data_IF_351591015497
#
_entry.id   IF_351591015497
#
_cell.length_a   1.000
_cell.length_b   1.000
_cell.length_c   1.000
_cell.angle_alpha   90.00
_cell.angle_beta   90.00
_cell.angle_gamma   90.00
#
_symmetry.space_group_name_H-M   'P 1'
#
loop_
_entity.id
_entity.type
_entity.pdbx_description
1 polymer ?
#
# COMPACT_ATOMS: atom_id res chain seq x y z
N UNK A 1 -7.19 4.86 -1.15
CA UNK A 1 -8.14 5.90 -1.48
C UNK A 1 -8.35 7.24 -0.67
N UNK A 2 -9.44 8.71 -1.09
CA UNK A 2 -9.83 9.26 -0.35
C UNK A 2 -11.29 8.74 -0.18
N UNK A 3 -11.94 9.65 0.97
CA UNK A 3 -13.32 9.59 1.43
C UNK A 3 -14.43 9.90 0.23
N UNK A 4 -13.91 10.74 -0.76
CA UNK A 4 -14.83 11.41 -1.26
C UNK A 4 -14.41 11.71 -3.29
N UNK A 5 -13.92 10.29 -4.19
CA UNK A 5 -13.92 11.22 -5.37
C UNK A 5 -14.63 12.57 -6.08
N UNK A 6 -13.91 13.82 -6.15
CA UNK A 6 -13.92 14.94 -6.76
C UNK A 6 -13.20 15.58 -8.04
N UNK A 7 -14.00 16.26 -8.46
CA UNK A 7 -13.46 17.31 -9.17
C UNK A 7 -13.44 18.72 -9.02
N UNK A 8 -12.17 19.20 -8.38
CA UNK A 8 -12.00 21.06 -7.85
C UNK A 8 -11.02 21.95 -9.01
N UNK A 9 -11.27 22.82 -8.60
CA UNK A 9 -10.07 23.73 -9.48
C UNK A 9 -8.94 24.06 -8.69
N UNK A 10 -7.88 23.72 -9.66
CA UNK A 10 -6.58 24.03 -9.22
C UNK A 10 -6.29 25.37 -8.22
N UNK A 11 -5.60 25.66 -7.59
CA UNK A 11 -5.37 26.59 -6.34
C UNK A 11 -4.16 26.89 -6.80
N UNK A 12 -3.25 27.71 -7.09
CA UNK A 12 -1.87 27.95 -7.06
C UNK A 12 -1.34 28.35 -5.99
N UNK A 13 -0.41 27.52 -5.56
CA UNK A 13 0.48 27.24 -4.13
C UNK A 13 -0.12 26.69 -3.22
N UNK A 14 -0.98 25.91 -3.98
CA UNK A 14 -2.08 25.15 -2.91
C UNK A 14 -1.02 23.61 -2.66
N UNK A 15 -0.98 23.04 -1.32
CA UNK A 15 -0.05 21.49 -0.92
C UNK A 15 -0.80 20.46 -1.60
N UNK A 16 -0.36 18.78 -1.84
CA UNK A 16 -1.20 18.08 -1.81
C UNK A 16 -2.38 17.74 -1.02
N UNK A 17 -1.77 18.24 0.36
CA UNK A 17 -2.92 18.25 1.58
C UNK A 17 -4.38 18.23 1.22
N UNK A 18 -3.98 20.32 0.57
CA UNK A 18 -5.42 21.00 0.45
C UNK A 18 -6.50 20.54 -0.44
N UNK A 19 -6.02 19.89 -1.35
CA UNK A 19 -7.12 18.40 -2.32
C UNK A 19 -7.26 17.44 -1.39
N UNK A 20 -6.44 16.81 -0.66
CA UNK A 20 -6.96 15.22 -0.20
C UNK A 20 -7.94 15.56 0.81
N UNK A 21 -8.04 16.97 1.34
CA UNK A 21 -8.60 17.79 2.25
C UNK A 21 -10.19 17.77 1.90
N UNK A 22 -10.28 18.14 0.80
CA UNK A 22 -11.42 18.41 -0.07
C UNK A 22 -12.32 17.20 -0.08
N UNK A 23 -11.72 16.28 -0.74
CA UNK A 23 -12.13 14.92 -0.96
C UNK A 23 -12.39 14.12 0.64
N UNK A 24 -12.79 14.54 1.58
CA UNK A 24 -12.83 14.24 2.71
C UNK A 24 -11.70 13.62 3.40
N UNK A 25 -10.35 14.15 2.56
CA UNK A 25 -9.38 13.49 3.35
C UNK A 25 -8.85 11.88 3.22
N UNK A 26 -8.16 11.49 3.53
CA UNK A 26 -7.91 9.77 2.94
C UNK A 26 -8.53 8.97 4.24
N UNK A 27 -9.44 7.60 3.47
CA UNK A 27 -10.28 6.62 4.03
C UNK A 27 -8.99 6.11 4.64
N UNK A 28 -9.84 4.82 5.54
CA UNK A 28 -9.21 4.15 6.23
C UNK A 28 -8.50 3.06 5.42
N UNK A 29 -8.82 2.73 4.71
CA UNK A 29 -8.06 1.63 3.72
C UNK A 29 -6.43 1.93 2.91
N UNK A 30 -6.59 3.54 2.66
CA UNK A 30 -5.87 4.57 2.20
C UNK A 30 -4.51 4.00 1.96
N UNK A 31 -3.72 3.52 0.92
CA UNK A 31 -2.43 3.54 1.41
C UNK A 31 -1.19 4.37 1.41
N UNK A 32 -1.68 5.68 2.60
CA UNK A 32 -1.56 6.95 2.96
C UNK A 32 0.08 7.43 2.35
N UNK A 33 1.06 6.55 2.30
CA UNK A 33 2.66 6.92 1.95
C UNK A 33 2.84 6.71 0.34
N UNK A 34 1.93 6.47 -1.01
CA UNK A 34 1.97 6.63 -1.97
C UNK A 34 0.79 7.03 -2.90
N UNK A 35 0.93 8.10 -2.82
CA UNK A 35 -0.01 9.42 -3.87
C UNK A 35 0.71 9.63 -4.91
N UNK A 36 0.04 9.18 -6.55
CA UNK A 36 0.45 9.63 -7.29
C UNK A 36 -0.65 10.84 -7.99
N UNK A 37 0.35 11.17 -8.73
CA UNK A 37 -0.29 12.06 -9.35
C UNK A 37 -0.31 11.96 -11.20
N UNK A 38 -1.28 11.84 -12.05
CA UNK A 38 -1.81 11.45 -13.27
C UNK A 38 -1.54 12.90 -14.02
N UNK A 39 -0.75 13.32 -14.47
CA UNK A 39 -0.56 14.30 -15.65
C UNK A 39 -1.33 14.55 -16.68
N UNK A 40 -1.88 15.78 -17.43
CA UNK A 40 -2.88 15.66 -18.67
C UNK A 40 -1.86 15.14 -19.66
N UNK A 41 -0.44 15.08 -19.86
CA UNK A 41 0.49 14.66 -20.55
C UNK A 41 0.53 12.91 -20.08
N UNK A 42 0.13 12.62 -19.22
CA UNK A 42 0.13 11.12 -19.19
C UNK A 42 1.03 10.68 -18.01
N UNK A 43 2.08 11.43 -17.66
CA UNK A 43 3.15 10.81 -17.14
C UNK A 43 2.34 10.85 -15.89
N UNK A 44 3.02 9.51 -15.07
CA UNK A 44 2.86 9.56 -13.83
C UNK A 44 3.87 9.63 -12.79
N UNK A 45 3.85 10.93 -11.40
CA UNK A 45 4.42 10.91 -10.23
C UNK A 45 3.78 10.50 -8.98
N UNK A 46 5.23 9.70 -8.26
CA UNK A 46 4.70 9.58 -6.80
C UNK A 46 5.46 10.28 -6.23
N UNK A 47 4.34 10.93 -4.91
CA UNK A 47 4.30 12.31 -4.45
C UNK A 47 4.44 12.31 -3.04
N UNK A 48 5.23 12.50 -2.32
CA UNK A 48 4.89 12.66 -0.80
C UNK A 48 3.81 13.62 -0.21
N UNK A 49 2.90 13.38 0.64
CA UNK A 49 2.09 14.25 1.20
C UNK A 49 2.58 16.13 1.45
N UNK A 50 3.55 16.39 1.44
CA UNK A 50 3.75 17.34 1.96
C UNK A 50 4.61 17.98 0.68
N UNK A 51 4.34 17.50 -0.44
CA UNK A 51 4.83 18.28 -1.73
C UNK A 51 3.88 19.25 -2.06
N UNK A 52 4.43 20.37 -2.45
CA UNK A 52 3.26 21.19 -2.38
C UNK A 52 3.38 21.97 -4.60
N UNK A 53 5.00 21.43 -4.77
CA UNK A 53 4.98 21.85 -6.08
C UNK A 53 4.09 20.62 -7.37
N UNK A 54 4.07 19.52 -6.75
CA UNK A 54 3.69 19.02 -7.75
C UNK A 54 1.94 18.57 -8.45
N UNK A 55 1.36 19.07 -8.05
CA UNK A 55 -0.20 19.52 -8.70
C UNK A 55 -0.24 20.88 -9.21
N UNK A 56 -0.38 20.25 -10.84
CA UNK A 56 -0.90 20.89 -11.77
C UNK A 56 -2.19 20.97 -12.04
N UNK A 57 -2.59 22.24 -12.81
CA UNK A 57 -3.77 21.96 -13.46
C UNK A 57 -4.25 20.79 -14.72
N UNK A 58 -5.47 20.27 -14.48
CA UNK A 58 -5.61 19.08 -15.18
C UNK A 58 -5.12 17.78 -14.66
N UNK A 59 -4.27 17.72 -13.77
CA UNK A 59 -4.08 16.34 -13.25
C UNK A 59 -5.20 15.90 -12.32
N UNK A 60 -4.74 14.31 -12.05
CA UNK A 60 -5.74 13.64 -11.55
C UNK A 60 -4.80 13.62 -10.08
N UNK A 61 -5.33 13.11 -8.98
CA UNK A 61 -4.50 13.04 -7.45
C UNK A 61 -4.99 11.30 -7.33
N UNK A 62 -4.37 10.17 -7.83
CA UNK A 62 -4.58 8.96 -7.38
C UNK A 62 -4.32 8.16 -6.14
N UNK A 63 -5.18 8.31 -4.77
CA UNK A 63 -4.66 8.04 -3.85
C UNK A 63 -4.95 5.73 -4.11
N UNK A 64 -4.15 5.43 -3.67
CA UNK A 64 -4.61 3.45 -4.02
C UNK A 64 -4.93 3.53 -2.24
N UNK A 65 -5.93 1.96 -2.88
CA UNK A 65 -5.95 1.34 -1.19
C UNK A 65 -5.27 0.39 -0.92
N UNK A 66 -4.71 -0.05 0.69
CA UNK A 66 -4.00 -0.79 0.69
C UNK A 66 -4.20 -2.09 0.58
N UNK A 67 -3.47 -3.06 -0.07
CA UNK A 67 -3.37 -4.60 -0.82
C UNK A 67 -4.14 -5.00 0.32
N UNK A 68 -5.13 -6.21 0.25
CA UNK A 68 -5.35 -7.12 1.32
C UNK A 68 -4.08 -7.87 1.51
N UNK A 69 -2.90 -8.17 2.14
CA UNK A 69 -2.01 -8.56 2.20
C UNK A 69 -2.65 -9.95 2.94
N UNK A 70 -2.42 -11.18 2.00
CA UNK A 70 -2.62 -12.50 2.49
C UNK A 70 -2.96 -12.83 3.63
N UNK A 71 -3.42 -12.35 4.88
CA UNK A 71 -2.85 -13.02 6.21
C UNK A 71 -3.01 -14.61 6.10
N UNK A 72 -1.99 -15.37 6.30
CA UNK A 72 -2.11 -16.69 6.01
C UNK A 72 -3.16 -17.06 7.01
N UNK A 73 -3.78 -17.96 7.31
CA UNK A 73 -4.94 -18.53 8.42
C UNK A 73 -3.89 -19.08 9.40
N UNK A 74 -4.21 -19.91 10.63
CA UNK A 74 -4.07 -20.55 11.76
C UNK A 74 -3.24 -21.59 10.97
N UNK A 75 -4.51 -22.33 10.14
CA UNK A 75 -4.47 -23.64 9.38
C UNK A 75 -2.76 -23.42 8.69
N UNK A 76 -3.14 -22.11 7.25
CA UNK A 76 -1.51 -22.31 6.79
C UNK A 76 -0.41 -22.13 7.76
N UNK A 77 -0.54 -21.07 8.62
CA UNK A 77 0.63 -21.51 9.65
C UNK A 77 1.59 -22.80 10.41
N UNK A 78 0.50 -23.07 10.64
CA UNK A 78 0.56 -24.54 11.19
C UNK A 78 0.72 -25.62 9.73
N UNK A 79 0.20 -25.80 8.74
CA UNK A 79 0.51 -26.74 7.55
C UNK A 79 2.28 -26.62 7.43
N UNK A 80 2.61 -24.80 7.06
CA UNK A 80 4.05 -24.47 7.53
C UNK A 80 4.58 -25.31 8.48
N UNK A 81 4.64 -24.85 9.76
CA UNK A 81 4.82 -25.45 10.98
C UNK A 81 5.04 -26.72 11.18
N UNK A 82 4.13 -27.95 10.56
CA UNK A 82 4.44 -29.20 10.61
C UNK A 82 5.39 -29.63 9.69
N UNK A 83 5.73 -29.07 8.35
CA UNK A 83 6.29 -29.46 7.65
C UNK A 83 7.78 -29.34 7.74
N UNK A 84 8.09 -28.14 8.50
CA UNK A 84 9.62 -28.09 8.83
C UNK A 84 9.86 -28.73 10.16
N UNK A 85 8.93 -28.97 10.83
CA UNK A 85 9.08 -30.08 11.97
C UNK A 85 9.60 -31.67 11.48
N UNK A 86 8.54 -31.85 10.33
CA UNK A 86 8.95 -33.50 10.04
C UNK A 86 10.29 -33.93 9.37
N UNK A 87 11.08 -32.48 8.86
CA UNK A 87 12.25 -32.30 8.02
C UNK A 87 13.05 -32.25 9.49
N UNK A 88 13.11 -31.58 10.34
CA UNK A 88 13.96 -31.31 11.30
C UNK A 88 13.70 -32.96 12.44
N UNK A 89 12.48 -33.35 11.99
CA UNK A 89 12.29 -35.15 12.93
C UNK A 89 12.68 -36.04 12.38
N UNK A 90 13.03 -36.00 10.97
CA UNK A 90 14.19 -36.84 9.92
C UNK A 90 15.23 -36.86 10.46
N UNK A 91 15.69 -35.54 10.40
CA UNK A 91 17.31 -35.62 10.52
C UNK A 91 18.03 -36.27 11.79
N UNK A 92 16.84 -35.75 13.01
CA UNK A 92 17.09 -36.07 14.67
C UNK A 92 17.14 -37.57 14.64
N UNK A 93 16.61 -38.02 13.74
CA UNK A 93 15.76 -39.79 13.78
C UNK A 93 17.21 -40.39 13.35
N UNK A 94 17.40 -39.73 12.21
CA UNK A 94 19.32 -40.39 11.07
C UNK A 94 19.93 -40.04 11.92
N UNK A 95 20.28 -38.69 12.80
CA UNK A 95 21.54 -39.07 13.74
C UNK A 95 21.55 -39.74 15.09
N UNK A 96 20.17 -40.09 15.53
CA UNK A 96 20.12 -41.08 16.63
C UNK A 96 19.87 -42.36 16.11
N UNK A 97 19.78 -42.79 14.81
CA UNK A 97 20.30 -44.21 14.23
C UNK A 97 21.81 -44.71 13.73
N UNK A 98 22.14 -43.08 13.74
CA UNK A 98 24.06 -43.37 13.45
C UNK A 98 24.73 -43.27 14.69
N UNK A 99 24.13 -43.32 15.72
CA UNK A 99 24.97 -43.16 17.26
C UNK A 99 24.82 -44.88 17.77
#
# INVERSE_FOLDING_TARGET
>A
EVSYPISMNYKKGEKLKYYINHAGGFANRAKKRAVYIVYANGSVEKVDRGSSKAVQPGCEIVVPTKEEGQKLSMAEKMALGTGTASIATMIVSLVNLLK
#
